data_IF_319256762898
#
_entry.id   IF_319256762898
#
_cell.length_a   1.000
_cell.length_b   1.000
_cell.length_c   1.000
_cell.angle_alpha   90.00
_cell.angle_beta   90.00
_cell.angle_gamma   90.00
#
_symmetry.space_group_name_H-M   'P 1'
#
loop_
_entity.id
_entity.type
_entity.pdbx_description
1 polymer ?
#
# COMPACT_ATOMS: atom_id res chain seq x y z
N UNK A 1 -6.84 -3.34 27.60
CA UNK A 1 -6.20 -3.68 26.46
C UNK A 1 -5.41 -2.61 25.91
N UNK A 2 -3.71 -2.55 26.34
CA UNK A 2 -2.68 -1.90 26.13
C UNK A 2 -2.67 -2.33 24.56
N UNK A 3 -2.95 -1.60 23.31
CA UNK A 3 -2.06 -2.10 21.90
C UNK A 3 -0.94 -1.14 22.13
N UNK A 4 -0.03 -2.16 22.22
CA UNK A 4 1.84 -1.55 21.90
C UNK A 4 1.59 -1.03 20.81
N UNK A 5 1.87 0.23 20.70
CA UNK A 5 2.58 0.71 19.46
C UNK A 5 4.01 0.42 19.14
N UNK A 6 4.06 -0.51 18.17
CA UNK A 6 5.26 -0.94 17.59
C UNK A 6 5.56 -0.44 16.54
N UNK A 7 5.25 0.51 16.15
CA UNK A 7 5.20 1.23 14.59
C UNK A 7 6.42 2.14 14.34
N UNK A 8 6.61 2.83 15.42
CA UNK A 8 8.49 3.42 15.61
C UNK A 8 9.27 2.57 14.66
N UNK A 9 9.54 1.21 14.94
CA UNK A 9 10.31 0.92 14.31
C UNK A 9 10.64 0.32 12.69
N UNK A 10 8.81 0.38 12.43
CA UNK A 10 8.47 -0.02 10.46
C UNK A 10 9.31 0.92 9.71
N UNK A 11 9.33 1.83 10.21
CA UNK A 11 10.24 3.52 9.38
C UNK A 11 11.54 3.11 9.57
N UNK A 12 12.29 2.90 10.71
CA UNK A 12 13.87 2.71 10.85
C UNK A 12 14.13 1.83 10.13
N UNK A 13 13.31 0.44 10.47
CA UNK A 13 13.54 -0.66 8.88
C UNK A 13 13.83 -0.20 7.69
N UNK A 14 12.48 0.42 7.45
CA UNK A 14 12.75 1.19 5.64
C UNK A 14 13.78 2.16 5.83
N UNK A 15 14.16 2.92 6.58
CA UNK A 15 15.05 3.75 6.42
C UNK A 15 16.39 3.05 6.09
N UNK A 16 16.82 2.39 7.21
CA UNK A 16 17.96 1.32 7.14
C UNK A 16 18.31 0.37 5.26
N UNK A 17 17.30 0.01 4.69
CA UNK A 17 17.40 -0.48 3.59
C UNK A 17 17.84 0.36 2.49
N UNK A 18 17.74 1.67 2.74
CA UNK A 18 18.17 2.88 1.37
C UNK A 18 19.53 2.86 1.17
N UNK A 19 20.37 2.33 2.11
CA UNK A 19 21.73 2.25 2.22
C UNK A 19 22.95 1.85 1.40
N UNK A 20 22.48 0.93 0.72
CA UNK A 20 23.03 -0.26 -0.19
C UNK A 20 23.02 -0.27 -1.45
N UNK A 21 23.88 0.67 -2.28
CA UNK A 21 23.95 0.58 -3.86
C UNK A 21 25.01 -0.16 -3.95
N UNK A 22 25.82 -1.17 -4.07
CA UNK A 22 27.08 -1.80 -5.26
C UNK A 22 26.58 -2.24 -6.19
N UNK A 23 27.00 -1.15 -7.18
CA UNK A 23 26.90 -1.40 -8.72
C UNK A 23 27.70 -3.20 -9.16
N UNK A 24 27.21 -4.05 -9.20
CA UNK A 24 28.08 -5.07 -10.12
C UNK A 24 27.44 -5.48 -11.33
N UNK A 25 27.61 -5.49 -12.07
CA UNK A 25 27.59 -5.89 -13.89
C UNK A 25 28.17 -7.14 -13.49
N UNK A 26 27.61 -7.88 -13.72
CA UNK A 26 27.78 -9.91 -13.83
C UNK A 26 26.98 -10.23 -15.02
N UNK A 27 28.01 -11.16 -16.06
CA UNK A 27 27.70 -11.68 -16.90
C UNK A 27 26.44 -12.66 -17.39
N UNK A 28 26.05 -12.69 -18.28
CA UNK A 28 24.80 -13.75 -18.42
C UNK A 28 24.96 -15.20 -18.58
N UNK A 29 25.78 -15.45 -17.50
CA UNK A 29 25.15 -16.91 -16.85
C UNK A 29 24.63 -17.67 -16.07
N UNK A 30 23.84 -18.35 -16.01
CA UNK A 30 22.82 -19.25 -15.56
C UNK A 30 22.73 -19.02 -14.03
N UNK A 31 22.01 -17.70 -14.29
CA UNK A 31 21.37 -17.22 -12.66
C UNK A 31 20.82 -18.59 -11.99
N UNK A 32 21.54 -19.72 -11.18
CA UNK A 32 20.45 -20.41 -10.19
C UNK A 32 20.16 -19.34 -8.98
N UNK A 33 18.89 -19.31 -9.19
CA UNK A 33 18.34 -17.90 -7.78
C UNK A 33 18.31 -18.91 -6.65
N UNK A 34 19.28 -18.10 -5.91
CA UNK A 34 19.41 -18.76 -4.46
C UNK A 34 17.86 -18.84 -3.81
N UNK A 35 17.16 -20.06 -3.80
CA UNK A 35 16.18 -19.94 -3.04
C UNK A 35 16.26 -20.18 -1.58
N UNK A 36 16.44 -19.03 -0.95
CA UNK A 36 16.39 -18.67 0.43
C UNK A 36 15.15 -19.16 1.26
N UNK A 37 14.01 -19.84 0.36
CA UNK A 37 13.10 -20.18 1.25
C UNK A 37 12.41 -21.39 0.24
N UNK A 38 11.69 -22.42 0.97
CA UNK A 38 11.64 -23.94 0.66
C UNK A 38 10.66 -23.69 -0.74
N UNK A 39 10.47 -24.38 -1.64
CA UNK A 39 9.34 -24.37 -2.43
C UNK A 39 7.69 -24.75 -2.05
N UNK A 40 6.91 -23.58 -2.51
CA UNK A 40 5.66 -24.01 -1.75
C UNK A 40 4.96 -25.37 -1.95
N UNK A 41 4.17 -26.17 -1.76
CA UNK A 41 3.34 -27.51 -1.41
C UNK A 41 1.91 -27.25 -1.99
N UNK A 42 1.33 -28.25 -2.63
CA UNK A 42 -0.33 -27.70 -2.84
C UNK A 42 -0.46 -27.53 -0.93
N UNK A 43 -0.81 -28.52 -0.24
CA UNK A 43 -0.95 -28.09 1.12
C UNK A 43 -0.37 -27.08 1.58
N UNK A 44 0.79 -26.28 1.59
CA UNK A 44 0.76 -24.59 2.06
C UNK A 44 -0.41 -24.23 1.22
N UNK A 45 -0.83 -24.36 -0.20
CA UNK A 45 -1.67 -23.30 -0.70
C UNK A 45 -3.33 -23.45 0.10
N UNK A 46 -3.93 -24.89 0.59
CA UNK A 46 -4.82 -25.03 1.17
C UNK A 46 -4.92 -24.91 2.41
N UNK A 47 -3.96 -24.65 3.00
CA UNK A 47 -3.60 -24.36 4.67
C UNK A 47 -3.24 -23.32 4.87
N UNK A 48 -2.98 -21.86 3.64
CA UNK A 48 -2.72 -20.82 3.67
C UNK A 48 -1.34 -20.27 4.24
N UNK A 49 -0.39 -21.27 4.48
CA UNK A 49 1.25 -21.20 4.43
C UNK A 49 1.89 -21.30 3.21
N UNK A 50 1.09 -20.81 2.23
CA UNK A 50 1.96 -20.44 0.76
C UNK A 50 2.44 -19.07 1.05
N UNK A 51 3.88 -19.20 0.42
CA UNK A 51 4.40 -17.54 0.18
C UNK A 51 4.47 -17.33 -0.72
N UNK A 52 4.30 -15.30 -0.63
CA UNK A 52 4.23 -15.02 -1.48
C UNK A 52 5.59 -14.99 -2.74
N UNK A 53 5.97 -13.88 -3.56
CA UNK A 53 7.43 -13.58 -3.76
C UNK A 53 7.97 -12.50 -2.98
N UNK A 54 7.36 -12.46 -1.97
CA UNK A 54 7.79 -11.54 -0.75
C UNK A 54 8.21 -12.53 0.40
N UNK A 55 8.02 -13.27 0.40
CA UNK A 55 8.37 -14.67 1.49
C UNK A 55 6.84 -14.50 2.86
N UNK A 56 5.64 -14.10 2.17
CA UNK A 56 4.49 -13.03 2.79
C UNK A 56 3.34 -14.68 3.18
N UNK A 57 3.23 -15.27 4.19
CA UNK A 57 2.18 -16.45 4.18
C UNK A 57 0.79 -15.80 4.34
N UNK A 58 -0.32 -16.21 4.42
CA UNK A 58 -1.57 -16.07 4.55
C UNK A 58 -1.78 -14.26 3.52
N UNK A 59 -1.65 -15.18 2.19
CA UNK A 59 -1.63 -14.66 0.99
C UNK A 59 -2.67 -14.91 0.16
N UNK A 60 -2.75 -16.27 0.12
CA UNK A 60 -3.71 -17.13 -0.67
C UNK A 60 -5.35 -16.27 -0.98
N UNK A 61 -5.56 -16.46 -2.09
CA UNK A 61 -6.99 -16.29 -2.26
C UNK A 61 -7.37 -16.97 -2.93
N UNK A 62 -8.52 -18.12 -2.07
CA UNK A 62 -9.63 -18.96 -2.44
C UNK A 62 -10.92 -18.49 -2.27
N UNK A 63 -11.67 -19.69 -3.29
CA UNK A 63 -13.22 -18.92 -3.76
C UNK A 63 -13.70 -19.40 -1.92
N UNK A 64 -14.49 -18.38 -1.74
CA UNK A 64 -15.24 -18.38 0.03
C UNK A 64 -14.01 -17.65 0.98
N UNK A 65 -12.72 -17.17 0.34
CA UNK A 65 -11.81 -16.29 1.17
C UNK A 65 -12.61 -15.37 2.13
N UNK A 66 -12.65 -14.77 3.30
CA UNK A 66 -13.39 -13.75 4.11
C UNK A 66 -11.94 -12.77 4.22
N UNK A 67 -11.73 -12.52 2.61
CA UNK A 67 -10.74 -11.66 2.55
C UNK A 67 -11.30 -10.21 2.30
N UNK A 68 -12.72 -10.34 2.16
CA UNK A 68 -12.92 -8.52 1.91
C UNK A 68 -13.73 -7.78 3.31
N UNK A 69 -13.80 -8.57 4.25
CA UNK A 69 -13.32 -7.99 5.56
C UNK A 69 -12.49 -6.87 5.23
N UNK A 70 -13.15 -5.60 6.13
CA UNK A 70 -12.48 -4.60 6.34
C UNK A 70 -11.60 -4.96 7.73
N UNK A 71 -10.75 -4.56 7.79
CA UNK A 71 -9.45 -5.04 9.07
C UNK A 71 -9.11 -3.06 9.20
N UNK A 72 -8.79 -3.32 10.79
CA UNK A 72 -8.12 -1.76 11.26
C UNK A 72 -6.75 -1.92 10.64
N UNK A 73 -6.76 -0.89 10.48
CA UNK A 73 -5.53 -0.27 9.60
C UNK A 73 -4.41 0.66 10.74
N UNK A 74 -3.12 0.38 11.14
CA UNK A 74 -2.34 1.66 11.63
C UNK A 74 -2.36 3.16 11.09
N UNK A 75 -2.85 4.14 11.98
CA UNK A 75 -2.32 5.18 11.28
C UNK A 75 -1.35 6.02 10.42
N UNK A 76 -0.29 5.22 10.61
CA UNK A 76 1.38 5.38 9.87
C UNK A 76 0.43 4.50 8.41
N UNK A 77 0.49 3.68 8.54
CA UNK A 77 0.35 2.25 7.23
C UNK A 77 -0.64 3.76 6.21
N UNK A 78 -1.97 4.17 6.69
CA UNK A 78 -3.13 4.97 6.22
C UNK A 78 -2.35 6.53 5.52
N UNK A 79 -1.35 6.73 6.22
CA UNK A 79 -0.55 7.90 6.01
C UNK A 79 0.30 7.67 4.81
N UNK A 80 0.98 5.90 4.85
CA UNK A 80 1.77 5.87 4.01
C UNK A 80 1.12 5.52 2.54
N UNK A 81 -0.13 5.26 2.68
CA UNK A 81 -1.00 4.95 1.54
C UNK A 81 -1.23 6.37 0.91
N UNK A 82 -1.76 6.83 2.23
CA UNK A 82 -1.92 8.84 1.56
C UNK A 82 -1.11 9.26 0.36
N UNK A 83 0.37 8.79 1.40
CA UNK A 83 1.42 9.86 0.63
C UNK A 83 1.59 9.10 -0.58
N UNK A 84 1.53 7.96 -1.30
CA UNK A 84 1.90 7.24 -2.36
C UNK A 84 1.03 7.95 -3.20
N UNK A 85 -0.54 7.94 -2.88
CA UNK A 85 -1.52 8.79 -3.67
C UNK A 85 -1.32 10.04 -4.38
N UNK A 86 -0.87 10.93 -2.85
CA UNK A 86 -0.09 12.14 -3.22
C UNK A 86 1.01 12.48 -4.20
N UNK A 87 2.06 11.30 -4.17
CA UNK A 87 3.07 11.22 -5.11
C UNK A 87 2.82 10.86 -6.40
N UNK A 88 1.90 10.15 -6.87
CA UNK A 88 0.99 9.70 -7.99
C UNK A 88 0.28 11.23 -8.33
N UNK A 89 -0.16 11.83 -7.98
CA UNK A 89 -0.86 12.60 -8.56
C UNK A 89 -0.08 14.00 -8.72
N UNK A 90 1.14 14.09 -7.79
CA UNK A 90 2.05 15.10 -8.20
C UNK A 90 3.06 14.98 -9.66
N UNK A 91 3.66 13.63 -9.47
CA UNK A 91 4.61 13.49 -10.43
C UNK A 91 3.60 12.73 -12.03
N UNK A 92 2.89 11.60 -11.85
CA UNK A 92 2.30 11.20 -12.85
C UNK A 92 0.78 11.46 -12.63
N UNK A 93 0.58 12.87 -12.57
CA UNK A 93 -0.99 13.67 -12.74
C UNK A 93 -2.17 12.30 -12.77
N UNK A 94 -1.99 11.58 -11.44
CA UNK A 94 -3.03 10.97 -10.66
C UNK A 94 -3.17 9.12 -12.11
N UNK A 95 -2.02 9.28 -12.77
CA UNK A 95 -1.27 7.61 -13.02
C UNK A 95 -0.57 7.13 -11.88
N UNK A 96 -0.08 5.90 -12.62
CA UNK A 96 0.81 5.10 -11.57
C UNK A 96 2.22 5.42 -12.69
N UNK A 97 3.02 5.49 -12.21
CA UNK A 97 4.51 5.58 -12.65
C UNK A 97 5.13 4.80 -12.79
N UNK A 98 5.77 4.54 -14.09
CA UNK A 98 6.97 3.26 -14.67
C UNK A 98 8.11 3.65 -14.46
N UNK A 99 8.39 3.26 -12.47
CA UNK A 99 9.18 3.87 -11.98
C UNK A 99 9.44 2.00 -11.05
N UNK A 100 10.33 0.98 -11.52
CA UNK A 100 10.45 -0.16 -10.84
C UNK A 100 10.91 -0.04 -9.43
N UNK A 101 11.83 0.97 -9.31
CA UNK A 101 12.38 1.02 -7.54
C UNK A 101 11.22 1.56 -6.77
N UNK A 102 10.39 2.62 -7.18
CA UNK A 102 9.54 3.18 -6.28
C UNK A 102 7.74 1.68 -5.90
N UNK A 103 7.65 1.22 -7.45
CA UNK A 103 6.99 0.08 -7.11
C UNK A 103 7.44 -0.98 -5.96
N UNK A 104 8.82 -1.31 -5.87
CA UNK A 104 9.59 -2.88 -5.82
C UNK A 104 9.31 -1.96 -3.94
N UNK A 105 9.74 -0.40 -3.77
CA UNK A 105 9.92 0.43 -2.31
C UNK A 105 8.31 0.13 -2.02
N UNK A 106 7.37 0.44 -2.48
CA UNK A 106 5.81 0.24 -1.77
C UNK A 106 5.77 -1.16 -1.97
N UNK A 107 5.87 -2.17 -2.51
CA UNK A 107 5.70 -3.70 -2.22
C UNK A 107 6.13 -4.12 -0.98
N UNK A 108 7.45 -3.86 -0.57
CA UNK A 108 8.54 -4.05 -0.16
C UNK A 108 7.55 -3.40 1.53
N UNK A 109 7.31 -1.87 2.00
CA UNK A 109 6.67 -1.70 2.52
C UNK A 109 5.28 -1.75 3.31
N UNK A 110 4.62 -2.63 2.06
CA UNK A 110 3.12 -3.48 2.42
C UNK A 110 3.38 -4.50 2.98
N UNK A 111 4.60 -5.10 2.17
CA UNK A 111 4.58 -6.92 2.67
C UNK A 111 5.09 -6.91 4.04
N UNK A 112 6.03 -5.72 4.28
CA UNK A 112 6.55 -6.03 5.89
C UNK A 112 5.42 -5.32 6.72
N UNK A 113 4.58 -4.50 6.46
CA UNK A 113 4.14 -4.30 7.66
C UNK A 113 2.60 -5.85 7.83
N UNK A 114 2.30 -6.41 6.51
CA UNK A 114 1.42 -7.79 6.79
C UNK A 114 2.00 -8.69 7.66
N UNK A 115 3.88 -8.58 7.09
CA UNK A 115 4.40 -9.64 8.69
C UNK A 115 4.27 -9.61 9.71
N UNK A 116 3.67 -7.89 10.07
CA UNK A 116 3.14 -7.53 11.57
C UNK A 116 2.01 -8.24 12.00
N UNK A 117 1.18 -8.39 10.89
CA UNK A 117 -0.47 -8.60 11.35
C UNK A 117 -0.37 -10.36 11.07
N UNK A 118 -1.28 -10.83 11.81
CA UNK A 118 -1.81 -12.09 12.12
C UNK A 118 -1.93 -12.93 10.89
N UNK A 119 -1.50 -14.05 10.76
CA UNK A 119 -1.33 -14.65 8.88
C UNK A 119 -2.91 -14.85 8.06
N UNK A 120 -3.93 -15.21 9.07
CA UNK A 120 -5.52 -15.20 8.94
C UNK A 120 -5.99 -13.77 8.52
N UNK A 121 -5.15 -13.02 8.66
CA UNK A 121 -6.14 -11.44 8.79
C UNK A 121 -5.02 -10.81 7.29
N UNK A 122 -4.14 -11.09 7.17
CA UNK A 122 -3.20 -10.74 6.19
C UNK A 122 -3.75 -10.28 4.88
N UNK A 123 -4.25 -11.34 3.82
CA UNK A 123 -5.18 -11.44 2.97
C UNK A 123 -6.34 -10.34 3.54
N UNK A 124 -6.89 -10.41 3.86
CA UNK A 124 -7.61 -8.82 4.33
C UNK A 124 -7.74 -7.61 4.56
N UNK A 125 -5.92 -7.60 5.32
CA UNK A 125 -5.77 -6.36 5.60
C UNK A 125 -5.40 -5.57 4.41
N UNK A 126 -4.48 -6.75 3.38
CA UNK A 126 -3.92 -5.96 1.82
C UNK A 126 -4.98 -5.55 1.23
N UNK A 127 -6.20 -6.43 1.50
CA UNK A 127 -7.29 -5.99 0.67
C UNK A 127 -8.00 -4.60 1.19
N UNK A 128 -7.85 -4.21 2.47
CA UNK A 128 -8.38 -3.13 2.91
C UNK A 128 -7.53 -2.02 2.44
N UNK A 129 -6.15 -2.41 2.57
CA UNK A 129 -4.90 -1.46 2.30
C UNK A 129 -5.13 -1.29 0.60
N UNK A 130 -5.63 -1.76 -0.43
CA UNK A 130 -5.79 -1.52 -1.60
C UNK A 130 -6.85 -0.94 -1.89
N UNK A 131 -8.39 -0.90 -0.87
CA UNK A 131 -9.76 -0.36 -1.01
C UNK A 131 -9.14 1.65 -0.62
N UNK A 132 -8.06 1.36 0.53
CA UNK A 132 -7.68 2.47 0.89
C UNK A 132 -7.26 3.94 -0.08
N UNK A 133 -6.48 2.74 -1.22
CA UNK A 133 -5.77 3.45 -2.17
C UNK A 133 -6.80 3.96 -2.86
N UNK A 134 -7.52 3.42 -3.76
CA UNK A 134 -8.10 3.43 -4.74
C UNK A 134 -9.08 4.84 -3.72
N UNK A 135 -9.89 4.48 -2.29
CA UNK A 135 -10.61 5.67 -2.27
C UNK A 135 -10.20 6.74 -2.14
N UNK A 136 -8.56 7.09 -1.63
CA UNK A 136 -7.81 7.87 -1.85
C UNK A 136 -7.69 8.69 -3.40
N UNK A 137 -7.34 8.16 -4.31
CA UNK A 137 -7.06 8.06 -5.43
C UNK A 137 -8.87 8.59 -6.09
N UNK A 138 -9.59 8.15 -5.45
CA UNK A 138 -10.67 8.30 -6.22
C UNK A 138 -11.27 9.93 -5.68
N UNK A 139 -11.05 10.28 -4.71
CA UNK A 139 -11.68 11.31 -3.82
C UNK A 139 -10.81 12.82 -4.36
N UNK A 140 -9.69 12.25 -4.18
CA UNK A 140 -8.48 13.26 -4.97
C UNK A 140 -8.82 13.84 -6.57
N UNK A 141 -8.95 12.80 -7.40
CA UNK A 141 -9.33 12.46 -8.85
C UNK A 141 -10.56 13.14 -8.86
N UNK A 142 -12.00 13.12 -8.32
CA UNK A 142 -13.02 13.74 -8.25
C UNK A 142 -12.87 15.41 -8.09
N UNK A 143 -12.07 15.73 -6.78
CA UNK A 143 -11.78 17.17 -6.47
C UNK A 143 -10.85 18.11 -7.83
N UNK A 144 -10.04 17.21 -8.42
CA UNK A 144 -9.23 17.44 -9.59
C UNK A 144 -10.27 18.37 -10.96
N UNK A 145 -11.22 16.69 -11.06
CA UNK A 145 -12.15 17.53 -12.18
C UNK A 145 -13.15 18.50 -12.06
N UNK A 146 -13.48 19.09 -10.58
CA UNK A 146 -13.81 19.86 -10.57
C UNK A 146 -13.41 21.37 -10.33
N UNK A 147 -12.30 21.17 -10.03
CA UNK A 147 -11.55 22.52 -9.88
C UNK A 147 -10.60 22.64 -11.89
N UNK A 148 -10.48 21.52 -12.29
CA UNK A 148 -9.46 21.27 -13.60
C UNK A 148 -10.80 20.78 -14.50
N UNK A 149 -12.29 21.41 -14.86
CA UNK A 149 -13.00 20.82 -16.11
C UNK A 149 -12.65 20.46 -17.34
N UNK A 150 -13.13 18.89 -17.28
CA UNK A 150 -12.57 18.48 -18.87
C UNK A 150 -11.31 17.53 -18.61
N UNK A 151 -10.57 17.61 -17.19
CA UNK A 151 -9.37 16.78 -16.84
C UNK A 151 -9.71 15.37 -16.99
N UNK A 152 -8.87 14.69 -17.10
CA UNK A 152 -8.41 13.09 -17.56
C UNK A 152 -7.44 12.24 -16.85
N UNK A 153 -7.35 10.90 -16.32
CA UNK A 153 -5.84 10.81 -15.94
C UNK A 153 -4.92 10.66 -16.55
N UNK A 154 -3.79 11.68 -16.15
CA UNK A 154 -2.46 11.62 -16.98
C UNK A 154 -2.53 12.85 -17.50
N UNK A 155 -3.14 13.59 -17.62
CA UNK A 155 -3.37 15.15 -18.24
C UNK A 155 -2.75 15.87 -17.11
N UNK A 156 -2.04 16.73 -17.51
CA UNK A 156 -1.09 17.76 -16.23
C UNK A 156 -2.20 18.78 -15.48
N UNK A 157 -1.76 18.53 -14.17
CA UNK A 157 -3.12 19.17 -12.99
C UNK A 157 -1.59 20.57 -12.38
N UNK A 158 -2.52 21.74 -12.38
CA UNK A 158 -1.74 22.29 -12.20
C UNK A 158 -0.94 22.02 -9.95
N UNK A 159 0.01 22.85 -9.75
CA UNK A 159 0.27 22.09 -8.35
C UNK A 159 -0.43 22.62 -7.42
N UNK A 160 -0.65 23.98 -7.67
CA UNK A 160 -1.74 25.00 -6.25
C UNK A 160 -3.08 24.49 -6.64
N UNK A 161 -3.38 23.73 -7.73
CA UNK A 161 -4.54 22.98 -7.26
C UNK A 161 -4.52 21.96 -6.23
N UNK A 162 -3.33 21.22 -6.33
CA UNK A 162 -3.33 19.93 -5.91
C UNK A 162 -3.00 20.59 -4.65
N UNK A 163 -2.32 21.27 -3.90
CA UNK A 163 -1.55 21.91 -2.79
C UNK A 163 -3.22 22.13 -1.83
N UNK A 164 -4.05 23.25 -2.58
CA UNK A 164 -5.35 23.11 -2.46
C UNK A 164 -6.22 22.20 -2.07
N UNK A 165 -6.35 20.52 -2.55
CA UNK A 165 -6.85 19.90 -2.30
C UNK A 165 -5.91 18.65 -1.35
N UNK A 166 -4.91 18.74 -1.33
CA UNK A 166 -4.63 17.84 -0.51
C UNK A 166 -4.40 18.64 1.22
N UNK A 167 -4.57 19.92 1.45
CA UNK A 167 -4.81 20.58 2.60
C UNK A 167 -6.35 20.83 2.64
N UNK A 168 -7.19 20.05 2.09
CA UNK A 168 -8.75 19.61 1.89
C UNK A 168 -9.02 19.30 3.13
N UNK A 169 -9.83 19.44 4.47
CA UNK A 169 -10.20 18.56 5.56
C UNK A 169 -11.19 17.70 5.07
N UNK A 170 -11.42 17.51 4.14
CA UNK A 170 -12.20 16.36 3.72
C UNK A 170 -11.35 14.73 3.09
N UNK A 171 -10.25 15.34 2.58
CA UNK A 171 -9.53 14.47 1.93
C UNK A 171 -8.02 13.93 3.25
N UNK A 172 -7.78 15.25 4.56
CA UNK A 172 -7.00 14.88 5.57
C UNK A 172 -7.25 14.07 6.53
N UNK A 173 -8.95 14.46 6.79
CA UNK A 173 -9.89 13.60 8.31
C UNK A 173 -9.89 12.26 7.98
N UNK A 174 -9.50 11.78 6.51
CA UNK A 174 -9.58 9.96 6.23
C UNK A 174 -8.19 9.59 6.21
N UNK A 175 -7.48 10.36 6.83
CA UNK A 175 -5.82 10.15 6.94
C UNK A 175 -5.50 10.09 8.65
N UNK A 176 -6.11 11.21 9.30
CA UNK A 176 -5.86 12.03 11.14
C UNK A 176 -7.02 11.22 11.70
N UNK A 177 -8.03 10.55 11.48
CA UNK A 177 -8.91 9.51 12.08
C UNK A 177 -9.32 10.48 13.22
N UNK A 178 -10.43 11.35 12.54
CA UNK A 178 -10.68 11.74 14.10
C UNK A 178 -12.11 11.09 14.10
N UNK A 179 -12.02 10.47 15.43
CA UNK A 179 -12.49 9.55 16.17
C UNK A 179 -13.62 10.37 16.86
N UNK A 180 -14.59 10.91 15.77
CA UNK A 180 -16.10 11.80 15.87
C UNK A 180 -17.30 11.19 15.66
N UNK A 181 -16.94 9.49 15.07
CA UNK A 181 -17.90 8.83 15.07
C UNK A 181 -17.82 7.41 14.75
N UNK A 182 -17.81 6.29 15.99
CA UNK A 182 -17.74 4.77 14.87
C UNK A 182 -18.41 4.66 13.95
N UNK A 183 -18.64 5.46 12.73
CA UNK A 183 -18.93 4.61 11.53
C UNK A 183 -17.60 4.31 11.03
N UNK A 184 -17.54 3.27 10.10
CA UNK A 184 -15.87 2.37 9.81
C UNK A 184 -15.91 3.79 8.66
N UNK A 185 -14.56 3.69 8.11
CA UNK A 185 -14.73 4.01 7.13
C UNK A 185 -15.49 3.62 6.29
N UNK A 186 -15.98 4.85 5.90
CA UNK A 186 -17.05 4.62 4.85
C UNK A 186 -16.87 4.15 3.45
N UNK A 187 -15.99 2.78 3.61
CA UNK A 187 -15.93 2.29 2.40
C UNK A 187 -17.23 1.58 1.44
N UNK A 188 -17.75 2.57 1.14
CA UNK A 188 -18.80 2.58 -0.21
C UNK A 188 -18.30 1.62 -1.21
N UNK A 189 -18.37 -0.19 -1.22
CA UNK A 189 -18.17 -0.97 -2.00
C UNK A 189 -19.23 -0.80 -2.86
#
# INVERSE_FOLDING_TARGET
MRIGNNSQGIWQLLSRMNGGKANTNMPFAGAKRSSAGGRNTLEDLLTGHYKNSHGVEGMVITKGSNRKRIMPVSNEMKQFVYNDVKDAFYKYNGMSGDNEAEQKRYSAAINNYLKTIKKEDRSATSWTLGQMKVNFANKVASAVKEKVPGWTNGKPIPSDVLDEIFADESITSMVSGKSGTAKGLDIQI
#
